data_IF_940657951182
#
_entry.id   IF_940657951182
#
_cell.length_a   1.000
_cell.length_b   1.000
_cell.length_c   1.000
_cell.angle_alpha   90.00
_cell.angle_beta   90.00
_cell.angle_gamma   90.00
#
_symmetry.space_group_name_H-M   'P 1'
#
loop_
_entity.id
_entity.type
_entity.pdbx_description
1 polymer ?
#
# COMPACT_ATOMS: atom_id res chain seq x y z
N UNK A 1 59.47 -27.68 -11.86
CA UNK A 1 60.44 -26.57 -11.05
C UNK A 1 59.06 -25.69 -9.88
N UNK A 2 58.82 -26.41 -9.00
CA UNK A 2 59.28 -25.99 -7.44
C UNK A 2 60.10 -24.35 -7.43
N UNK A 3 59.09 -23.98 -6.55
CA UNK A 3 59.24 -23.91 -5.15
C UNK A 3 58.53 -22.62 -4.34
N UNK A 4 57.98 -23.44 -3.28
CA UNK A 4 58.00 -23.54 -1.84
C UNK A 4 57.43 -21.28 -1.44
N UNK A 5 56.21 -21.17 -0.55
CA UNK A 5 56.47 -21.24 0.66
C UNK A 5 57.40 -19.96 1.47
N UNK A 6 56.69 -18.89 1.95
CA UNK A 6 56.93 -18.59 3.53
C UNK A 6 55.98 -17.50 3.41
N UNK A 7 55.23 -18.13 5.04
CA UNK A 7 54.70 -17.57 5.66
C UNK A 7 55.32 -15.92 6.88
N UNK A 8 54.69 -15.39 7.48
CA UNK A 8 54.44 -14.26 8.35
C UNK A 8 54.22 -13.90 9.45
N UNK A 9 53.79 -14.68 10.41
CA UNK A 9 53.34 -14.15 11.40
C UNK A 9 53.10 -12.60 12.03
N UNK A 10 52.29 -12.39 12.47
CA UNK A 10 52.54 -10.62 12.25
C UNK A 10 51.50 -10.10 13.97
N UNK A 11 51.61 -10.66 14.78
CA UNK A 11 51.43 -9.62 16.23
C UNK A 11 50.04 -9.13 16.28
N UNK A 12 48.99 -9.60 17.41
CA UNK A 12 48.03 -8.79 18.09
C UNK A 12 49.02 -8.03 18.73
N UNK A 13 47.88 -7.02 18.38
CA UNK A 13 48.22 -5.30 19.69
C UNK A 13 46.43 -5.33 20.04
N UNK A 14 46.34 -5.63 21.34
CA UNK A 14 45.14 -5.46 22.14
C UNK A 14 45.16 -3.92 22.35
N UNK A 15 44.38 -3.27 22.10
CA UNK A 15 43.97 -1.62 23.00
C UNK A 15 42.82 -2.16 23.73
N UNK A 16 42.56 -2.15 24.70
CA UNK A 16 41.24 -1.90 25.56
C UNK A 16 41.25 -0.80 25.88
N UNK A 17 40.29 -0.35 25.33
CA UNK A 17 39.85 1.15 26.11
C UNK A 17 38.43 0.56 26.72
N UNK A 18 38.52 0.71 27.51
CA UNK A 18 37.25 0.74 28.81
C UNK A 18 36.21 1.72 28.83
N UNK A 19 35.06 1.63 27.99
CA UNK A 19 34.09 2.43 28.16
C UNK A 19 33.20 1.71 29.51
N UNK A 20 32.82 2.31 30.24
CA UNK A 20 32.01 1.80 31.03
C UNK A 20 30.84 1.92 30.78
N UNK A 21 30.30 1.41 30.11
CA UNK A 21 28.63 1.15 30.17
C UNK A 21 27.90 0.72 31.67
N UNK A 22 27.20 1.92 32.27
CA UNK A 22 26.76 1.55 33.44
C UNK A 22 25.13 1.10 32.91
N UNK A 23 24.94 -0.22 33.14
CA UNK A 23 23.84 -0.62 32.95
C UNK A 23 23.38 -0.86 34.14
N UNK A 24 22.06 0.38 34.30
CA UNK A 24 21.13 0.14 35.48
C UNK A 24 20.32 -1.17 35.24
N UNK A 25 20.60 -2.01 36.03
CA UNK A 25 19.41 -3.12 36.61
C UNK A 25 18.48 -2.35 37.39
N UNK A 26 17.11 -2.20 36.43
CA UNK A 26 16.05 -2.30 36.78
C UNK A 26 15.45 -3.64 37.25
N UNK A 27 15.75 -4.81 38.00
CA UNK A 27 15.34 -5.69 38.53
C UNK A 27 13.72 -5.15 39.23
N UNK A 28 13.23 -4.78 38.58
CA UNK A 28 11.25 -4.87 39.37
C UNK A 28 10.94 -6.36 40.13
N UNK A 29 11.75 -6.16 41.33
CA UNK A 29 10.90 -7.55 42.45
C UNK A 29 9.29 -7.51 42.34
N UNK A 30 8.51 -8.22 40.89
CA UNK A 30 7.09 -8.53 41.44
C UNK A 30 7.22 -9.43 42.84
N UNK A 31 6.88 -8.71 44.21
CA UNK A 31 6.10 -9.05 45.12
C UNK A 31 4.62 -9.46 44.94
N UNK A 32 4.81 -10.90 44.78
CA UNK A 32 3.34 -11.66 44.96
C UNK A 32 2.29 -11.33 45.67
N UNK A 33 1.24 -10.53 45.89
CA UNK A 33 0.27 -10.17 47.54
C UNK A 33 -1.12 -11.14 46.58
N UNK A 34 -1.15 -11.90 47.17
CA UNK A 34 -2.54 -13.14 46.82
C UNK A 34 -4.01 -12.29 47.45
N UNK A 35 -4.90 -11.58 46.43
CA UNK A 35 -5.76 -10.78 46.94
C UNK A 35 -6.65 -10.94 45.84
N UNK A 36 -7.82 -11.51 45.89
CA UNK A 36 -8.89 -11.51 45.16
C UNK A 36 -9.19 -9.90 44.20
N UNK A 37 -9.62 -11.01 43.16
CA UNK A 37 -10.56 -9.93 42.11
C UNK A 37 -10.42 -8.79 42.03
N UNK A 38 -9.52 -8.60 41.15
CA UNK A 38 -8.79 -7.46 40.31
C UNK A 38 -8.32 -7.44 39.08
N UNK A 39 -8.61 -6.40 38.32
CA UNK A 39 -8.77 -6.19 36.54
C UNK A 39 -7.13 -6.79 36.24
N UNK A 40 -6.73 -7.76 35.90
CA UNK A 40 -5.57 -7.97 34.94
C UNK A 40 -4.59 -7.01 34.65
N UNK A 41 -3.58 -6.03 35.15
CA UNK A 41 -3.16 -5.47 34.61
C UNK A 41 -2.67 -5.35 32.62
N UNK A 42 -3.26 -4.14 32.00
CA UNK A 42 -3.24 -4.35 30.55
C UNK A 42 -1.55 -4.18 30.17
N UNK A 43 -1.50 -5.44 29.94
CA UNK A 43 0.09 -5.57 29.13
C UNK A 43 -0.11 -4.42 28.03
N UNK A 44 0.81 -3.62 28.41
CA UNK A 44 1.23 -2.56 26.96
C UNK A 44 2.79 -2.97 26.41
N UNK A 45 2.63 -2.93 25.10
CA UNK A 45 3.42 -3.15 24.64
C UNK A 45 4.67 -2.00 24.64
N UNK A 46 5.63 -2.55 24.07
CA UNK A 46 6.81 -1.36 24.42
C UNK A 46 6.74 -0.46 23.45
N UNK A 47 6.34 -0.85 22.10
CA UNK A 47 5.74 0.13 21.08
C UNK A 47 4.90 1.09 21.60
N UNK A 48 3.94 0.94 22.38
CA UNK A 48 2.79 1.81 22.56
C UNK A 48 3.24 2.89 23.68
N UNK A 49 4.34 2.59 24.64
CA UNK A 49 4.95 3.34 25.29
C UNK A 49 6.04 4.07 24.63
N UNK A 50 6.80 3.85 24.05
CA UNK A 50 7.56 4.59 22.73
C UNK A 50 6.38 5.43 21.73
N UNK A 51 5.24 5.24 21.16
CA UNK A 51 4.60 6.03 20.94
C UNK A 51 4.31 7.54 21.74
N UNK A 52 3.57 6.67 22.71
CA UNK A 52 3.03 7.50 23.66
C UNK A 52 4.04 8.68 24.46
N UNK A 53 5.38 8.34 24.52
CA UNK A 53 6.51 9.27 24.99
C UNK A 53 6.97 10.30 24.20
N UNK A 54 6.57 9.93 22.94
CA UNK A 54 6.93 10.59 22.00
C UNK A 54 5.75 11.74 21.60
N UNK A 55 4.86 10.98 21.43
CA UNK A 55 3.59 11.85 22.00
C UNK A 55 3.36 13.47 22.26
N UNK A 56 4.04 13.20 23.65
CA UNK A 56 4.19 13.59 24.50
C UNK A 56 5.00 14.54 24.80
N UNK A 57 6.09 14.04 23.74
CA UNK A 57 7.33 15.42 23.57
C UNK A 57 7.14 16.50 22.63
N UNK A 58 6.28 16.01 21.63
CA UNK A 58 5.58 16.66 20.57
C UNK A 58 4.66 17.97 21.40
N UNK A 59 3.98 17.83 22.24
CA UNK A 59 2.37 18.30 23.04
C UNK A 59 3.40 19.45 23.08
N UNK A 60 2.74 20.78 22.90
CA UNK A 60 3.18 21.95 23.43
C UNK A 60 2.60 22.62 24.45
N UNK A 61 3.27 22.72 25.65
CA UNK A 61 3.15 22.99 27.11
C UNK A 61 2.31 23.97 27.15
N UNK A 62 1.97 24.90 26.05
CA UNK A 62 1.29 25.99 26.78
C UNK A 62 0.27 25.63 26.05
N UNK A 63 -0.62 24.75 25.23
CA UNK A 63 -1.96 24.04 25.05
C UNK A 63 -2.44 23.54 26.51
N UNK A 64 -3.72 24.07 26.97
CA UNK A 64 -4.23 23.40 28.05
C UNK A 64 -5.32 22.00 27.71
N UNK A 65 -5.12 21.85 26.41
CA UNK A 65 -6.28 20.89 25.91
C UNK A 65 -5.83 20.28 25.02
N UNK A 66 -5.96 18.79 24.84
CA UNK A 66 -5.72 18.09 23.24
C UNK A 66 -7.55 18.25 22.77
N UNK A 67 -6.44 18.76 21.46
CA UNK A 67 -7.59 18.74 20.27
C UNK A 67 -7.66 17.94 19.69
N UNK A 68 -8.62 16.78 19.24
CA UNK A 68 -8.22 15.84 18.44
C UNK A 68 -9.50 16.70 16.83
N UNK A 69 -8.33 16.32 15.47
CA UNK A 69 -8.55 16.42 14.39
C UNK A 69 -9.80 15.14 13.80
N UNK A 70 -11.07 15.87 13.71
CA UNK A 70 -12.20 15.04 12.77
C UNK A 70 -12.14 14.68 11.56
N UNK A 71 -12.34 13.36 11.05
CA UNK A 71 -12.05 12.70 9.66
C UNK A 71 -13.19 13.19 8.87
N UNK A 72 -13.17 14.05 7.72
CA UNK A 72 -14.07 14.94 7.20
C UNK A 72 -14.65 13.49 6.78
N UNK A 73 -15.85 13.52 5.89
CA UNK A 73 -16.29 12.80 4.61
C UNK A 73 -16.36 13.99 3.52
N UNK A 74 -15.59 12.82 2.35
CA UNK A 74 -15.00 12.90 1.22
C UNK A 74 -15.72 12.59 0.47
N UNK A 75 -15.95 13.54 -0.87
CA UNK A 75 -16.90 13.32 -1.82
C UNK A 75 -15.78 12.71 -3.08
N UNK A 76 -15.51 11.52 -2.72
CA UNK A 76 -14.87 10.37 -3.79
C UNK A 76 -14.83 10.43 -5.32
N UNK A 77 -15.71 11.00 -5.84
CA UNK A 77 -16.11 10.94 -6.91
C UNK A 77 -15.51 12.42 -7.67
N UNK A 78 -15.29 13.15 -6.74
CA UNK A 78 -14.34 14.33 -6.98
C UNK A 78 -12.89 14.18 -6.77
N UNK A 79 -12.31 13.28 -6.23
CA UNK A 79 -11.27 12.74 -5.85
C UNK A 79 -10.55 11.98 -6.50
N UNK A 80 -11.66 10.45 -6.86
CA UNK A 80 -10.75 9.67 -7.84
C UNK A 80 -11.32 10.03 -9.57
N UNK A 81 -10.03 9.85 -10.03
CA UNK A 81 -10.31 9.66 -11.28
C UNK A 81 -10.53 8.49 -12.09
N UNK A 82 -11.43 8.07 -12.56
CA UNK A 82 -11.56 6.53 -13.27
C UNK A 82 -10.43 6.02 -14.49
N UNK A 83 -10.23 4.66 -14.40
CA UNK A 83 -9.36 4.31 -15.00
C UNK A 83 -9.49 4.57 -16.86
N UNK A 84 -10.31 4.97 -17.01
CA UNK A 84 -10.93 4.48 -18.43
C UNK A 84 -10.19 6.75 -18.96
N UNK A 85 -10.85 7.12 -18.37
CA UNK A 85 -9.93 8.76 -18.18
C UNK A 85 -8.68 8.71 -18.27
N UNK A 86 -7.96 8.13 -17.27
CA UNK A 86 -6.78 7.94 -17.16
C UNK A 86 -6.17 7.46 -18.04
N UNK A 87 -6.31 6.05 -19.02
CA UNK A 87 -6.25 5.86 -20.00
C UNK A 87 -5.79 6.37 -21.27
N UNK A 88 -7.42 7.25 -21.25
CA UNK A 88 -7.42 7.93 -21.84
C UNK A 88 -6.15 8.90 -22.44
N UNK A 89 -5.84 9.49 -21.36
CA UNK A 89 -4.79 10.62 -21.57
C UNK A 89 -3.78 9.99 -21.57
N UNK A 90 -3.21 8.68 -21.22
CA UNK A 90 -1.83 7.63 -21.16
C UNK A 90 -1.86 7.61 -23.39
N UNK A 91 -2.99 6.84 -22.85
CA UNK A 91 -3.16 6.03 -24.99
C UNK A 91 -2.96 7.50 -26.16
N UNK A 92 -3.62 8.64 -25.67
CA UNK A 92 -3.90 9.53 -26.63
C UNK A 92 -2.18 10.55 -27.02
N UNK A 93 -1.04 10.66 -25.41
CA UNK A 93 0.09 10.76 -25.09
C UNK A 93 1.34 9.83 -26.78
N UNK A 94 0.64 8.66 -26.12
CA UNK A 94 1.83 7.64 -27.22
C UNK A 94 0.90 6.74 -27.92
N UNK A 95 0.00 7.22 -28.91
CA UNK A 95 -0.71 6.51 -29.84
C UNK A 95 0.16 7.10 -30.82
N UNK A 96 0.86 8.09 -31.15
CA UNK A 96 1.12 8.76 -32.37
C UNK A 96 2.73 9.26 -32.35
N UNK A 97 3.74 8.19 -32.77
CA UNK A 97 5.05 8.80 -32.79
C UNK A 97 4.89 9.90 -33.47
N UNK A 98 6.01 10.91 -33.54
CA UNK A 98 6.44 11.92 -34.18
C UNK A 98 7.54 11.15 -35.60
N UNK A 99 7.72 9.99 -35.40
CA UNK A 99 8.99 9.85 -36.02
C UNK A 99 10.16 8.80 -35.64
N UNK A 100 10.93 7.72 -36.09
CA UNK A 100 11.49 6.80 -36.28
C UNK A 100 11.93 6.38 -34.76
N UNK A 101 12.45 7.64 -34.01
CA UNK A 101 13.05 7.30 -32.72
C UNK A 101 11.94 7.32 -32.04
N UNK A 102 10.65 8.08 -31.47
CA UNK A 102 9.62 7.65 -30.74
C UNK A 102 9.07 6.49 -31.22
N UNK A 103 8.78 5.67 -32.12
CA UNK A 103 8.40 4.57 -32.77
C UNK A 103 9.46 3.65 -31.84
N UNK A 104 11.09 3.73 -31.90
CA UNK A 104 12.21 3.24 -31.37
C UNK A 104 11.66 2.56 -30.08
N UNK A 105 11.25 4.04 -29.64
CA UNK A 105 10.80 4.44 -27.48
C UNK A 105 10.18 3.15 -27.14
N UNK A 106 8.65 3.31 -28.28
CA UNK A 106 7.46 2.60 -27.85
C UNK A 106 8.08 1.07 -28.00
N UNK A 107 8.29 0.73 -29.11
CA UNK A 107 9.26 -0.98 -29.06
C UNK A 107 9.70 -1.55 -27.88
N UNK A 108 10.97 -0.54 -27.72
CA UNK A 108 12.15 -0.96 -26.75
C UNK A 108 11.77 -1.04 -25.48
N UNK A 109 10.42 -0.24 -25.04
CA UNK A 109 9.80 -0.35 -23.97
C UNK A 109 9.00 -1.48 -23.92
N UNK A 110 8.05 -2.00 -25.13
CA UNK A 110 7.31 -2.75 -25.12
C UNK A 110 8.13 -4.79 -25.08
N UNK A 111 9.13 -4.42 -25.54
CA UNK A 111 10.24 -5.19 -25.61
C UNK A 111 10.52 -5.74 -23.94
N UNK A 112 10.73 -4.54 -23.13
CA UNK A 112 11.40 -4.78 -21.88
C UNK A 112 10.61 -5.36 -21.13
N UNK A 113 8.83 -4.73 -21.55
CA UNK A 113 8.00 -5.39 -20.57
C UNK A 113 7.63 -6.71 -20.99
N UNK A 114 7.87 -7.52 -22.10
CA UNK A 114 7.98 -8.73 -22.53
C UNK A 114 8.67 -9.71 -21.91
N UNK A 115 10.35 -8.78 -21.85
CA UNK A 115 10.73 -9.89 -20.82
C UNK A 115 10.78 -9.66 -19.53
N UNK A 116 10.78 -8.73 -19.17
CA UNK A 116 10.09 -8.73 -17.86
C UNK A 116 9.49 -10.23 -17.01
N UNK A 117 8.68 -9.90 -18.28
CA UNK A 117 6.81 -10.81 -17.42
C UNK A 117 7.34 -12.53 -18.04
N UNK A 118 8.26 -12.40 -19.04
CA UNK A 118 9.20 -14.07 -19.08
C UNK A 118 9.85 -14.31 -17.98
N UNK A 119 10.74 -13.44 -17.51
CA UNK A 119 11.64 -13.56 -16.79
C UNK A 119 10.54 -13.81 -14.77
N UNK A 120 9.93 -13.01 -14.89
CA UNK A 120 9.14 -13.36 -13.66
C UNK A 120 8.23 -14.40 -13.60
N UNK A 121 8.09 -14.70 -14.89
CA UNK A 121 7.16 -15.99 -15.17
C UNK A 121 6.92 -17.08 -14.02
N UNK A 122 8.20 -17.32 -13.74
CA UNK A 122 8.53 -18.65 -13.30
C UNK A 122 8.15 -18.32 -11.19
N UNK A 123 8.44 -17.24 -11.10
CA UNK A 123 8.52 -16.43 -9.70
C UNK A 123 6.77 -16.24 -9.26
N UNK A 124 6.35 -15.61 -10.34
CA UNK A 124 4.74 -15.56 -10.50
C UNK A 124 4.23 -16.49 -10.01
N UNK A 125 4.29 -17.86 -10.47
CA UNK A 125 3.58 -19.45 -10.93
C UNK A 125 4.22 -19.56 -9.21
N UNK A 126 5.37 -19.90 -8.81
CA UNK A 126 5.50 -20.03 -7.94
C UNK A 126 4.46 -19.49 -6.37
N UNK A 127 4.49 -18.38 -6.74
CA UNK A 127 3.45 -17.26 -5.30
C UNK A 127 1.97 -17.84 -5.79
N UNK A 128 1.52 -18.16 -6.85
CA UNK A 128 0.36 -18.87 -7.06
C UNK A 128 0.28 -20.35 -6.61
N UNK A 129 0.71 -21.17 -6.81
CA UNK A 129 1.10 -22.26 -6.22
C UNK A 129 0.79 -22.47 -4.58
N UNK A 130 2.08 -21.80 -4.11
CA UNK A 130 1.77 -21.36 -2.69
C UNK A 130 0.30 -20.95 -2.26
N UNK A 131 -0.03 -19.80 -2.83
CA UNK A 131 -1.25 -19.25 -2.19
C UNK A 131 -2.44 -20.27 -2.27
N UNK A 132 -2.51 -20.74 -3.73
CA UNK A 132 -3.46 -21.94 -3.66
C UNK A 132 -3.21 -23.16 -2.71
N UNK A 133 -1.99 -23.57 -2.60
CA UNK A 133 -2.12 -24.66 -1.21
C UNK A 133 -2.26 -23.81 0.19
N UNK A 134 -2.29 -22.56 0.51
CA UNK A 134 -2.60 -22.08 1.49
C UNK A 134 -3.82 -22.12 1.53
N UNK A 135 -4.57 -21.39 0.24
CA UNK A 135 -6.13 -21.54 0.14
C UNK A 135 -6.87 -22.82 0.74
N UNK A 136 -6.24 -24.13 -0.15
CA UNK A 136 -7.07 -25.30 0.33
C UNK A 136 -6.50 -25.89 1.53
N UNK A 137 -5.37 -25.05 1.98
CA UNK A 137 -5.03 -25.96 3.79
C UNK A 137 -5.69 -25.25 4.71
N UNK A 138 -5.97 -23.61 4.40
CA UNK A 138 -7.11 -22.95 5.25
C UNK A 138 -8.58 -23.67 4.92
N UNK A 139 -8.74 -23.80 4.25
CA UNK A 139 -10.12 -24.57 3.45
C UNK A 139 -10.30 -25.91 4.48
N UNK A 140 -9.32 -26.66 4.26
CA UNK A 140 -9.41 -27.70 4.95
C UNK A 140 -9.53 -27.80 6.57
N UNK A 141 -8.79 -26.90 7.46
CA UNK A 141 -8.83 -26.46 8.49
C UNK A 141 -10.25 -26.16 8.85
N UNK A 142 -10.84 -25.31 7.99
CA UNK A 142 -12.53 -25.02 8.76
C UNK A 142 -13.51 -26.03 8.00
N UNK A 143 -12.97 -26.89 7.54
CA UNK A 143 -13.85 -28.38 6.93
C UNK A 143 -14.35 -29.16 9.03
N UNK A 144 -15.76 -28.76 8.82
CA UNK A 144 -16.68 -29.29 9.66
C UNK A 144 -17.08 -30.91 9.15
N UNK A 145 -17.06 -32.01 9.43
CA UNK A 145 -17.63 -32.93 9.89
C UNK A 145 -18.89 -33.14 10.17
N UNK A 146 -20.08 -32.98 10.31
CA UNK A 146 -21.44 -33.84 10.39
C UNK A 146 -21.68 -34.79 10.66
N UNK A 147 -22.10 -35.29 12.11
CA UNK A 147 -22.40 -36.60 12.21
C UNK A 147 -24.39 -36.55 11.73
N UNK A 148 -24.49 -35.39 11.46
CA UNK A 148 -26.24 -35.17 10.92
C UNK A 148 -26.40 -35.35 9.51
N UNK A 149 -27.43 -36.14 9.50
CA UNK A 149 -27.95 -35.90 8.12
C UNK A 149 -28.61 -37.60 7.38
N UNK A 150 -27.79 -38.06 6.00
CA UNK A 150 -28.56 -39.27 5.51
C UNK A 150 -27.99 -40.39 6.54
N UNK A 151 -28.91 -41.11 6.53
CA UNK A 151 -28.62 -42.60 7.87
C UNK A 151 -27.55 -43.23 6.81
N UNK A 152 -26.43 -43.98 6.99
CA UNK A 152 -25.82 -44.86 6.82
C UNK A 152 -25.99 -46.37 6.79
N UNK A 153 -27.16 -46.88 5.31
CA UNK A 153 -27.42 -48.18 5.38
C UNK A 153 -26.28 -48.92 6.10
N UNK A 154 -25.10 -49.21 5.47
CA UNK A 154 -24.34 -50.21 5.64
C UNK A 154 -23.47 -49.93 7.25
N UNK A 155 -24.06 -49.16 7.87
CA UNK A 155 -23.72 -49.36 9.51
C UNK A 155 -25.04 -49.51 10.23
N UNK A 156 -25.91 -49.66 9.62
CA UNK A 156 -27.43 -49.70 10.69
C UNK A 156 -27.04 -50.85 11.54
N UNK A 157 -26.37 -51.74 10.84
CA UNK A 157 -26.26 -52.90 11.59
C UNK A 157 -25.72 -53.09 12.93
N UNK A 158 -24.90 -51.83 13.29
CA UNK A 158 -24.02 -51.50 14.68
C UNK A 158 -25.25 -50.57 15.35
N UNK A 159 -26.04 -50.19 15.28
CA UNK A 159 -26.63 -49.39 16.12
C UNK A 159 -26.34 -49.66 17.35
N UNK A 160 -26.58 -50.55 17.70
CA UNK A 160 -26.49 -51.01 19.69
C UNK A 160 -25.16 -50.39 20.04
N UNK A 161 -24.10 -50.70 18.95
CA UNK A 161 -22.44 -50.79 19.71
C UNK A 161 -21.70 -49.05 19.08
N UNK A 162 -22.68 -48.43 17.98
CA UNK A 162 -22.19 -47.44 17.34
C UNK A 162 -23.12 -46.28 17.13
N UNK A 163 -22.73 -44.86 18.04
CA UNK A 163 -23.63 -43.90 17.88
C UNK A 163 -23.40 -43.26 16.49
N UNK A 164 -22.33 -43.72 15.56
CA UNK A 164 -21.58 -42.98 14.12
C UNK A 164 -22.83 -43.49 13.34
N UNK A 165 -24.13 -43.93 13.34
CA UNK A 165 -24.91 -44.45 12.05
C UNK A 165 -25.56 -43.15 10.88
N UNK A 166 -24.62 -42.00 11.12
CA UNK A 166 -24.82 -41.23 9.43
C UNK A 166 -23.73 -41.14 8.76
N UNK A 167 -24.03 -40.71 7.67
CA UNK A 167 -23.14 -40.43 6.64
C UNK A 167 -22.30 -39.31 7.04
N UNK A 168 -21.25 -39.27 7.17
CA UNK A 168 -20.50 -37.79 7.40
C UNK A 168 -20.45 -37.34 6.34
N UNK A 169 -21.05 -35.91 6.55
CA UNK A 169 -20.88 -34.88 5.35
C UNK A 169 -19.72 -34.33 6.10
N UNK A 170 -19.11 -33.61 4.98
CA UNK A 170 -17.84 -32.60 5.06
C UNK A 170 -18.21 -31.48 4.20
N UNK A 171 -18.41 -30.78 5.36
CA UNK A 171 -18.81 -28.92 4.96
C UNK A 171 -17.63 -28.90 4.82
N UNK A 172 -17.38 -27.82 3.55
CA UNK A 172 -16.26 -26.98 3.38
C UNK A 172 -16.84 -25.70 2.92
N UNK A 173 -16.73 -24.57 4.36
CA UNK A 173 -16.84 -23.86 4.67
C UNK A 173 -16.39 -22.44 3.52
N UNK A 174 -16.98 -21.69 2.42
CA UNK A 174 -16.36 -21.05 1.34
C UNK A 174 -14.88 -20.39 1.95
N UNK A 175 -13.81 -20.19 1.34
CA UNK A 175 -12.70 -19.83 1.54
C UNK A 175 -13.15 -18.02 1.48
N UNK A 176 -12.28 -17.63 2.32
CA UNK A 176 -12.12 -16.36 2.66
C UNK A 176 -11.18 -15.54 1.51
N UNK A 177 -12.22 -14.19 0.84
CA UNK A 177 -11.88 -14.17 -0.75
C UNK A 177 -11.44 -12.63 -0.12
N UNK A 178 -10.15 -12.87 -0.61
CA UNK A 178 -9.03 -11.19 -0.61
C UNK A 178 -9.40 -10.18 -1.79
N UNK A 179 -9.05 -9.23 -1.61
CA UNK A 179 -9.35 -7.94 -2.49
C UNK A 179 -7.61 -7.07 -2.22
N UNK A 180 -7.59 -6.51 -3.07
CA UNK A 180 -6.52 -5.59 -2.63
C UNK A 180 -6.58 -4.20 -3.13
N UNK A 181 -5.98 -3.40 -2.51
CA UNK A 181 -6.14 -1.98 -2.79
C UNK A 181 -4.97 -1.41 -2.85
N UNK A 182 -4.00 -1.05 -3.89
CA UNK A 182 -2.87 -0.49 -3.95
C UNK A 182 -2.97 0.95 -4.33
N UNK A 183 -1.98 1.64 -3.26
CA UNK A 183 -2.07 3.06 -3.73
C UNK A 183 -0.39 3.44 -3.73
N UNK A 184 0.25 4.12 -4.94
CA UNK A 184 1.31 4.00 -5.77
C UNK A 184 1.50 5.73 -5.49
N UNK A 185 2.73 6.28 -4.58
CA UNK A 185 2.89 7.86 -5.12
C UNK A 185 3.95 8.20 -6.12
N UNK A 186 2.85 8.97 -6.66
CA UNK A 186 3.22 9.65 -7.89
C UNK A 186 3.92 11.06 -7.97
N UNK A 187 4.57 11.25 -6.91
CA UNK A 187 5.70 12.45 -6.15
C UNK A 187 6.92 12.25 -7.37
N UNK A 188 7.42 13.63 -7.53
CA UNK A 188 8.92 13.99 -8.09
C UNK A 188 10.05 13.06 -7.24
N UNK A 189 10.30 12.54 -6.12
CA UNK A 189 11.11 11.67 -5.79
C UNK A 189 11.13 10.59 -5.64
N UNK A 190 9.89 9.82 -6.12
CA UNK A 190 9.65 8.98 -6.84
C UNK A 190 10.37 8.62 -7.94
N UNK A 191 10.56 9.63 -8.80
CA UNK A 191 11.39 9.47 -10.10
C UNK A 191 12.10 8.14 -10.62
N UNK A 192 13.59 8.17 -9.26
CA UNK A 192 14.52 7.63 -9.70
C UNK A 192 14.07 5.86 -8.99
N UNK A 193 12.80 5.84 -7.98
CA UNK A 193 12.58 4.05 -8.18
C UNK A 193 11.20 3.50 -8.76
N UNK A 194 10.45 4.68 -9.54
CA UNK A 194 9.16 4.45 -9.74
C UNK A 194 9.59 3.00 -10.99
N UNK A 195 10.11 2.99 -11.72
CA UNK A 195 10.56 2.08 -12.81
C UNK A 195 10.30 0.62 -12.11
N UNK A 196 11.17 0.32 -10.96
CA UNK A 196 11.70 -0.60 -10.26
C UNK A 196 10.23 -1.03 -9.45
N UNK A 197 9.44 -0.14 -8.88
CA UNK A 197 8.41 -0.05 -8.02
C UNK A 197 7.16 -0.51 -9.01
N UNK A 198 6.76 0.08 -10.27
CA UNK A 198 5.62 -0.68 -11.43
C UNK A 198 5.99 -2.08 -11.80
N UNK A 199 7.59 -2.31 -11.68
CA UNK A 199 7.88 -3.75 -12.34
C UNK A 199 6.98 -4.67 -11.10
N UNK A 200 7.33 -4.36 -9.92
CA UNK A 200 6.73 -5.14 -8.62
C UNK A 200 5.08 -5.17 -8.58
N UNK A 201 4.62 -3.68 -8.89
CA UNK A 201 3.50 -4.07 -8.89
C UNK A 201 2.87 -4.90 -9.83
N UNK A 202 3.45 -4.50 -11.29
CA UNK A 202 3.08 -5.10 -12.56
C UNK A 202 2.71 -7.20 -12.28
N UNK A 203 4.23 -7.71 -11.39
CA UNK A 203 4.37 -8.77 -11.10
C UNK A 203 2.90 -9.08 -10.25
N UNK A 204 2.49 -7.82 -8.94
CA UNK A 204 1.54 -8.52 -8.32
C UNK A 204 0.16 -8.74 -9.00
N UNK A 205 -0.34 -7.26 -9.75
CA UNK A 205 -1.25 -7.15 -10.55
C UNK A 205 -1.36 -8.53 -11.80
N UNK A 206 -0.02 -9.26 -12.18
CA UNK A 206 -0.46 -10.83 -12.69
C UNK A 206 -0.41 -11.90 -11.91
N UNK A 207 -0.42 -11.88 -10.69
CA UNK A 207 -0.77 -12.49 -9.56
C UNK A 207 -1.91 -12.55 -9.13
N UNK A 208 -2.46 -11.62 -9.15
CA UNK A 208 -3.90 -10.73 -8.60
C UNK A 208 -4.69 -11.49 -9.99
N UNK A 209 -4.62 -11.08 -11.11
CA UNK A 209 -5.68 -11.78 -12.25
C UNK A 209 -5.44 -13.53 -12.54
N UNK A 210 -4.01 -14.21 -12.37
CA UNK A 210 -4.03 -15.34 -12.37
C UNK A 210 -5.00 -16.21 -11.55
N UNK A 211 -4.70 -15.92 -10.14
CA UNK A 211 -5.66 -16.35 -8.97
C UNK A 211 -6.98 -15.56 -8.78
N UNK A 212 -7.71 -15.09 -9.67
CA UNK A 212 -8.54 -14.24 -9.63
C UNK A 212 -8.64 -13.46 -8.40
N UNK A 213 -8.21 -12.84 -8.19
CA UNK A 213 -8.03 -11.68 -6.64
C UNK A 213 -8.50 -10.36 -7.18
N UNK A 214 -9.90 -9.58 -6.95
CA UNK A 214 -10.13 -8.06 -7.74
C UNK A 214 -9.06 -7.37 -6.85
N UNK A 215 -8.70 -6.46 -7.49
CA UNK A 215 -7.83 -5.27 -7.06
C UNK A 215 -8.00 -3.73 -7.71
N UNK A 216 -7.48 -3.21 -7.11
CA UNK A 216 -7.33 -1.67 -8.00
C UNK A 216 -6.41 -0.90 -7.41
N UNK A 217 -5.78 -0.31 -8.30
CA UNK A 217 -4.57 0.47 -8.04
C UNK A 217 -4.56 1.76 -8.55
N UNK A 218 -4.72 2.99 -7.38
CA UNK A 218 -4.60 4.38 -7.38
C UNK A 218 -3.11 4.96 -7.05
N UNK A 219 -3.23 5.92 -8.13
CA UNK A 219 -1.67 6.68 -7.63
C UNK A 219 -2.69 8.07 -7.18
N UNK A 220 -1.50 8.67 -6.06
CA UNK A 220 -2.00 9.53 -5.73
C UNK A 220 -0.97 11.00 -5.88
N UNK A 221 -1.40 11.90 -6.08
CA UNK A 221 -1.10 13.27 -7.03
C UNK A 221 -1.92 14.25 -6.76
N UNK A 222 -0.92 15.40 -7.04
CA UNK A 222 -1.71 16.83 -6.79
C UNK A 222 -1.52 17.23 -8.40
N UNK A 223 -0.64 16.61 -9.39
CA UNK A 223 -0.37 17.53 -10.77
C UNK A 223 -1.97 17.33 -11.26
N UNK A 224 -3.10 16.40 -11.55
CA UNK A 224 -3.98 16.54 -12.61
C UNK A 224 -5.10 17.57 -12.79
N UNK A 225 -5.13 18.28 -11.56
CA UNK A 225 -5.93 19.52 -11.23
C UNK A 225 -5.13 21.03 -11.83
N UNK A 226 -3.93 21.00 -11.69
CA UNK A 226 -2.78 22.15 -11.89
C UNK A 226 -2.83 22.22 -13.52
N UNK A 227 -2.72 21.09 -13.84
CA UNK A 227 -3.06 21.05 -15.43
C UNK A 227 -4.10 21.75 -16.29
N UNK A 228 -5.27 21.86 -15.64
CA UNK A 228 -6.99 21.74 -16.39
C UNK A 228 -6.94 23.83 -16.11
N UNK A 229 -5.92 24.42 -15.96
CA UNK A 229 -6.13 25.76 -15.60
C UNK A 229 -7.69 26.57 -15.09
N UNK A 230 -8.01 25.20 -14.10
CA UNK A 230 -9.01 25.97 -13.76
C UNK A 230 -8.83 26.87 -12.04
N UNK A 231 -9.42 27.93 -12.43
CA UNK A 231 -9.06 28.90 -11.25
C UNK A 231 -9.63 28.58 -10.10
N UNK A 232 -10.32 27.62 -9.84
CA UNK A 232 -10.86 27.14 -9.11
C UNK A 232 -11.08 25.27 -8.66
N UNK A 233 -10.54 24.98 -7.64
CA UNK A 233 -10.13 24.04 -8.25
C UNK A 233 -11.33 23.14 -7.16
N UNK A 234 -12.05 21.56 -7.32
CA UNK A 234 -13.33 21.37 -7.09
C UNK A 234 -12.92 21.41 -5.56
N UNK A 235 -14.32 21.23 -4.81
CA UNK A 235 -14.49 20.98 -3.13
C UNK A 235 -14.52 20.22 -3.21
N UNK A 236 -13.77 19.15 -2.35
CA UNK A 236 -13.79 17.81 -2.47
C UNK A 236 -14.26 17.56 -0.71
N UNK A 237 -14.67 18.18 -0.37
CA UNK A 237 -14.85 18.06 1.04
C UNK A 237 -16.10 19.25 1.29
N UNK A 238 -16.73 19.49 2.68
CA UNK A 238 -17.81 20.08 3.19
C UNK A 238 -16.65 20.64 4.64
N UNK A 239 -16.01 21.26 4.76
CA UNK A 239 -15.18 21.92 5.61
C UNK A 239 -15.96 22.40 6.84
N UNK A 240 -15.49 21.42 7.77
CA UNK A 240 -16.11 22.26 9.28
C UNK A 240 -14.76 22.22 10.23
N UNK A 241 -14.92 23.55 11.04
CA UNK A 241 -13.78 23.87 12.39
C UNK A 241 -13.35 22.26 12.85
N UNK A 242 -12.41 21.75 13.25
CA UNK A 242 -12.04 20.70 14.13
C UNK A 242 -11.98 19.41 12.45
N UNK A 243 -12.10 19.49 11.46
CA UNK A 243 -12.01 18.76 10.79
C UNK A 243 -10.63 18.55 9.95
N UNK A 244 -10.21 17.27 9.95
CA UNK A 244 -9.02 17.50 8.62
C UNK A 244 -9.17 18.48 7.23
N UNK A 245 -8.06 19.28 7.13
CA UNK A 245 -8.74 19.53 5.48
C UNK A 245 -8.28 18.75 4.29
N UNK A 246 -8.55 18.16 3.57
CA UNK A 246 -7.51 17.43 2.34
C UNK A 246 -7.79 18.70 1.64
N UNK A 247 -6.14 18.43 0.64
CA UNK A 247 -6.08 19.49 -0.32
C UNK A 247 -6.70 19.32 -1.09
N UNK A 248 -7.28 20.52 -1.81
CA UNK A 248 -7.91 20.09 -2.83
C UNK A 248 -7.87 19.51 -4.05
N UNK A 249 -6.21 19.35 -4.38
CA UNK A 249 -5.79 19.67 -6.12
C UNK A 249 -5.34 18.16 -5.94
N UNK A 250 -5.36 16.96 -4.95
CA UNK A 250 -5.29 15.96 -4.49
C UNK A 250 -6.20 15.16 -5.18
N UNK A 251 -5.67 14.27 -6.28
CA UNK A 251 -6.49 13.43 -6.98
C UNK A 251 -5.99 11.98 -6.92
N UNK A 252 -6.86 11.00 -6.87
CA UNK A 252 -6.35 9.35 -7.21
C UNK A 252 -6.93 8.85 -8.31
N UNK A 253 -5.62 8.88 -8.83
CA UNK A 253 -5.78 8.18 -10.63
C UNK A 253 -5.91 7.12 -10.52
N UNK A 254 -7.15 6.26 -10.93
CA UNK A 254 -7.22 4.60 -10.89
C UNK A 254 -6.02 4.08 -12.11
N UNK A 255 -4.89 3.94 -11.96
CA UNK A 255 -4.23 3.53 -13.03
C UNK A 255 -4.09 2.01 -13.58
N UNK A 256 -4.78 1.32 -12.74
CA UNK A 256 -5.15 -0.70 -13.09
C UNK A 256 -5.83 -1.26 -12.13
N UNK A 257 -7.00 -1.55 -12.83
CA UNK A 257 -8.50 -2.58 -12.17
C UNK A 257 -8.69 -3.70 -12.72
N UNK A 258 -9.29 -4.14 -11.56
CA UNK A 258 -9.54 -5.49 -12.35
C UNK A 258 -10.76 -5.94 -12.93
N UNK A 259 -11.78 -4.57 -12.99
CA UNK A 259 -12.59 -4.24 -13.83
C UNK A 259 -12.02 -3.94 -15.54
N UNK A 260 -10.64 -3.72 -16.07
CA UNK A 260 -10.02 -3.77 -17.09
C UNK A 260 -10.42 -5.26 -17.64
N UNK A 261 -10.34 -4.76 -19.21
CA UNK A 261 -9.79 -5.88 -20.06
C UNK A 261 -8.46 -6.53 -20.01
N UNK A 262 -7.54 -7.59 -19.96
CA UNK A 262 -6.09 -7.59 -20.09
C UNK A 262 -5.74 -7.07 -20.88
N UNK A 263 -6.25 -6.70 -22.32
CA UNK A 263 -5.74 -5.80 -22.93
C UNK A 263 -5.42 -4.34 -22.78
N UNK A 264 -6.63 -3.57 -22.05
CA UNK A 264 -6.44 -2.26 -21.27
C UNK A 264 -5.14 -2.80 -20.31
N UNK A 265 -5.25 -3.45 -19.62
CA UNK A 265 -4.17 -3.48 -18.28
C UNK A 265 -2.71 -3.86 -19.18
N UNK A 266 -2.64 -4.71 -19.94
CA UNK A 266 -1.19 -4.52 -20.63
C UNK A 266 -0.83 -3.01 -21.24
N UNK A 267 -1.70 -2.62 -21.82
CA UNK A 267 -1.63 -1.19 -22.83
C UNK A 267 -1.34 -0.42 -21.59
N UNK A 268 -2.04 -0.63 -20.38
CA UNK A 268 -2.01 1.08 -19.37
C UNK A 268 -0.48 0.45 -18.86
N UNK A 269 0.10 -0.52 -18.64
CA UNK A 269 1.51 -1.37 -17.90
C UNK A 269 2.45 -0.88 -18.80
N UNK A 270 2.38 -0.68 -19.81
CA UNK A 270 3.27 -0.57 -21.10
C UNK A 270 3.15 0.72 -21.16
N UNK A 271 2.20 1.77 -21.23
CA UNK A 271 2.23 3.51 -21.23
C UNK A 271 2.91 3.93 -19.46
N UNK A 272 2.75 3.32 -18.48
CA UNK A 272 2.92 3.37 -17.57
C UNK A 272 4.94 3.25 -16.96
N UNK A 273 5.61 2.32 -18.10
CA UNK A 273 7.01 1.80 -18.24
C UNK A 273 7.14 2.50 -18.96
N UNK A 274 6.73 3.31 -20.31
CA UNK A 274 7.40 4.31 -20.87
C UNK A 274 7.20 5.32 -20.17
N UNK A 275 6.30 5.67 -19.03
CA UNK A 275 6.40 6.84 -18.62
C UNK A 275 7.60 7.11 -17.83
N UNK A 276 8.21 6.07 -17.00
CA UNK A 276 8.88 5.55 -15.48
C UNK A 276 10.27 5.75 -16.26
N UNK A 277 9.95 5.25 -17.68
CA UNK A 277 11.50 5.24 -18.31
C UNK A 277 12.17 6.65 -19.16
N UNK A 278 10.81 7.62 -18.83
CA UNK A 278 11.14 8.72 -19.68
C UNK A 278 11.84 9.59 -18.29
N UNK A 279 11.54 9.41 -17.34
CA UNK A 279 12.40 10.00 -15.96
C UNK A 279 13.72 9.89 -15.68
N UNK A 280 14.21 8.42 -16.42
CA UNK A 280 15.81 8.25 -16.05
C UNK A 280 17.01 8.76 -16.90
N UNK A 281 17.39 9.62 -15.88
CA UNK A 281 18.58 10.82 -16.76
C UNK A 281 19.58 9.69 -17.48
N UNK A 282 20.02 8.75 -17.21
CA UNK A 282 21.35 8.63 -18.14
C UNK A 282 20.65 7.11 -19.54
N UNK A 283 19.61 7.12 -19.55
CA UNK A 283 19.23 6.59 -20.45
C UNK A 283 19.74 6.55 -22.32
N UNK A 284 20.76 5.56 -22.30
CA UNK A 284 21.04 5.45 -23.85
C UNK A 284 19.89 5.71 -25.22
N UNK A 285 19.47 6.90 -25.22
CA UNK A 285 18.52 7.26 -26.02
C UNK A 285 18.95 6.83 -27.59
N UNK A 286 20.20 6.37 -28.16
CA UNK A 286 20.44 6.14 -28.95
C UNK A 286 20.03 4.51 -29.65
N UNK A 287 20.13 4.11 -28.74
CA UNK A 287 19.47 2.49 -28.59
C UNK A 287 18.47 2.76 -28.12
N UNK A 288 17.73 3.26 -27.28
CA UNK A 288 16.46 2.88 -26.86
C UNK A 288 15.50 3.73 -27.72
N UNK A 289 15.93 4.57 -27.86
CA UNK A 289 14.86 6.10 -29.03
C UNK A 289 14.88 7.15 -27.54
N UNK A 290 13.87 8.28 -28.32
CA UNK A 290 13.87 9.80 -27.49
C UNK A 290 12.68 9.51 -26.89
N UNK A 291 12.51 9.57 -25.76
CA UNK A 291 10.96 9.77 -24.95
C UNK A 291 9.56 10.62 -25.50
N UNK A 292 8.84 10.19 -25.40
CA UNK A 292 7.55 10.49 -25.77
C UNK A 292 7.09 11.21 -24.32
N UNK A 293 7.09 12.43 -23.99
CA UNK A 293 6.58 12.95 -22.98
C UNK A 293 5.18 12.82 -22.44
N UNK A 294 4.56 12.54 -21.65
CA UNK A 294 2.90 12.39 -21.39
C UNK A 294 2.35 13.86 -20.76
N UNK A 295 1.33 14.15 -21.01
CA UNK A 295 0.01 15.34 -20.79
C UNK A 295 0.91 15.65 -19.45
N UNK A 296 1.03 16.91 -19.33
CA UNK A 296 0.89 17.71 -18.17
C UNK A 296 0.83 17.13 -16.90
N UNK A 297 -1.13 16.68 -16.88
CA UNK A 297 -1.83 16.11 -15.58
C UNK A 297 -1.36 14.87 -15.28
N UNK A 298 -0.42 14.31 -16.51
CA UNK A 298 0.11 12.78 -15.31
C UNK A 298 1.46 12.76 -15.05
N UNK A 299 2.28 13.68 -14.90
CA UNK A 299 3.25 14.61 -14.44
C UNK A 299 3.40 13.65 -12.76
N UNK A 300 4.54 13.64 -12.24
CA UNK A 300 4.98 13.29 -11.18
C UNK A 300 4.72 14.84 -10.50
N UNK A 301 3.88 14.82 -9.37
CA UNK A 301 3.78 15.98 -8.20
C UNK A 301 3.92 15.99 -6.76
N UNK A 302 3.22 16.56 -6.31
CA UNK A 302 3.52 16.38 -4.70
C UNK A 302 3.15 14.55 -3.91
N UNK A 303 3.10 14.74 -2.51
CA UNK A 303 3.05 13.25 -2.31
C UNK A 303 2.07 14.06 -0.96
N UNK A 304 0.66 13.78 -1.68
CA UNK A 304 -0.49 13.80 -0.83
C UNK A 304 -1.02 12.34 0.04
N UNK A 305 0.22 12.17 0.61
CA UNK A 305 0.11 10.50 1.36
C UNK A 305 -1.03 10.18 2.66
N UNK A 306 -1.16 11.52 3.41
CA UNK A 306 -1.27 11.60 4.64
C UNK A 306 -3.43 11.59 3.87
N UNK A 307 -2.80 12.44 2.74
CA UNK A 307 -5.04 12.66 2.46
C UNK A 307 -5.38 11.43 1.80
N UNK A 308 -4.35 10.79 0.88
CA UNK A 308 -4.46 9.19 0.47
C UNK A 308 -4.87 8.36 0.90
N UNK A 309 -4.41 8.19 2.73
CA UNK A 309 -4.56 7.30 3.55
C UNK A 309 -6.42 7.75 4.05
N UNK A 310 -6.70 9.31 4.41
CA UNK A 310 -8.15 9.34 4.74
C UNK A 310 -8.89 9.06 3.83
N UNK A 311 -8.40 9.21 2.59
CA UNK A 311 -9.59 8.75 1.18
C UNK A 311 -9.44 7.10 1.04
N UNK A 312 -8.74 6.58 2.03
CA UNK A 312 -8.42 4.84 1.68
C UNK A 312 -9.64 4.84 2.65
N UNK A 313 -9.74 5.38 4.17
CA UNK A 313 -11.26 4.73 4.66
C UNK A 313 -11.88 4.58 3.97
N UNK A 314 -13.21 5.48 3.20
CA UNK A 314 -13.81 5.57 2.40
C UNK A 314 -13.66 4.14 1.45
N UNK A 315 -12.86 4.32 0.45
CA UNK A 315 -12.76 3.66 -0.59
C UNK A 315 -12.61 2.07 0.00
N UNK A 316 -12.19 1.51 1.04
CA UNK A 316 -11.85 0.18 1.44
C UNK A 316 -13.24 -0.04 1.34
N UNK A 317 -13.83 0.20 2.33
CA UNK A 317 -15.40 -0.19 2.85
C UNK A 317 -16.43 -0.39 1.31
N UNK A 318 -15.80 0.50 0.40
CA UNK A 318 -16.82 0.42 -0.83
C UNK A 318 -16.17 -0.53 -1.81
N UNK A 319 -15.19 -0.75 -1.65
CA UNK A 319 -14.09 -1.20 -2.70
C UNK A 319 -14.86 -3.61 -1.97
N UNK A 320 -14.85 -3.33 -0.83
CA UNK A 320 -15.07 -4.58 -0.02
C UNK A 320 -16.50 -4.88 -0.52
N UNK A 321 -17.27 -3.82 -0.70
CA UNK A 321 -19.49 -4.26 -0.58
C UNK A 321 -19.12 -4.17 -2.19
N UNK A 322 -18.89 -3.53 -2.87
CA UNK A 322 -18.63 -3.44 -4.95
C UNK A 322 -18.32 -5.06 -4.98
N UNK A 323 -17.18 -5.61 -4.35
CA UNK A 323 -16.59 -6.81 -4.75
C UNK A 323 -16.73 -8.16 -4.08
N UNK A 324 -17.91 -7.80 -2.75
CA UNK A 324 -18.08 -9.00 -1.73
C UNK A 324 -16.81 -9.85 -1.47
N UNK A 325 -15.71 -8.97 -1.37
CA UNK A 325 -14.57 -9.63 -0.62
C UNK A 325 -15.11 -9.63 0.80
N UNK A 326 -13.92 -11.02 1.58
CA UNK A 326 -13.54 -10.40 3.24
C UNK A 326 -12.72 -9.62 3.74
N UNK A 327 -11.59 -9.87 3.15
CA UNK A 327 -10.75 -9.14 3.24
C UNK A 327 -9.99 -8.16 2.11
N UNK A 328 -9.77 -7.37 2.68
CA UNK A 328 -9.44 -6.10 1.69
C UNK A 328 -7.60 -5.40 2.20
N UNK A 329 -6.87 -5.85 1.24
CA UNK A 329 -5.39 -5.29 1.97
C UNK A 329 -5.16 -4.36 1.18
N UNK A 330 -4.74 -3.19 1.61
CA UNK A 330 -4.69 -2.04 1.76
C UNK A 330 -3.25 -1.54 1.77
N UNK A 331 -2.49 -1.57 0.51
CA UNK A 331 -1.03 -1.23 0.55
C UNK A 331 -0.45 0.29 -0.23
N UNK A 332 0.25 0.92 0.32
CA UNK A 332 0.78 2.10 0.38
C UNK A 332 2.47 1.82 -0.25
N UNK A 333 2.23 1.98 -1.44
CA UNK A 333 3.68 2.40 -1.68
C UNK A 333 4.55 3.77 -2.40
N UNK A 334 5.69 4.02 -1.48
CA UNK A 334 5.70 5.41 -1.41
C UNK A 334 6.91 5.28 -1.02
N UNK A 335 7.90 6.63 -1.15
CA UNK A 335 9.36 7.24 -0.38
C UNK A 335 9.11 7.31 1.16
N UNK A 336 8.07 7.56 1.31
CA UNK A 336 8.06 7.84 2.67
C UNK A 336 7.86 9.31 3.52
N UNK A 337 8.34 9.93 2.80
CA UNK A 337 7.51 11.67 2.96
C UNK A 337 5.96 12.17 2.68
N UNK A 338 5.34 12.95 3.17
CA UNK A 338 3.77 13.38 3.41
C UNK A 338 4.16 14.57 3.47
N UNK A 339 3.53 15.39 2.39
CA UNK A 339 2.82 16.61 2.85
C UNK A 339 2.25 16.71 4.30
N UNK A 340 2.24 17.95 4.45
CA UNK A 340 1.27 18.14 5.79
C UNK A 340 -0.33 18.15 5.63
N UNK A 341 -0.94 17.59 6.30
CA UNK A 341 -2.42 17.62 6.42
C UNK A 341 -2.54 18.64 7.45
N UNK A 342 -3.53 19.61 6.92
CA UNK A 342 -4.05 20.95 7.78
C UNK A 342 -5.48 20.50 8.65
N UNK A 343 -5.77 21.17 9.52
CA UNK A 343 -6.44 21.43 9.74
C UNK A 343 -6.81 22.59 10.91
N UNK A 344 -8.17 23.65 11.26
CA UNK A 344 -8.52 24.15 11.69
C UNK A 344 -9.27 24.15 13.27
N UNK A 345 -8.31 24.37 13.77
CA UNK A 345 -8.87 24.87 15.19
C UNK A 345 -8.54 26.45 15.86
N UNK A 346 -9.91 25.88 17.08
CA UNK A 346 -9.97 27.85 17.10
C UNK A 346 -8.78 27.51 19.17
N UNK A 347 -7.66 27.99 18.87
CA UNK A 347 -6.44 27.26 20.03
C UNK A 347 -6.53 27.95 20.83
N UNK A 348 -7.40 27.98 22.23
CA UNK A 348 -7.30 29.00 23.20
C UNK A 348 -5.84 28.85 24.15
N UNK A 349 -5.03 29.47 23.94
CA UNK A 349 -4.11 29.65 24.81
C UNK A 349 -3.93 30.19 25.90
N UNK A 350 -3.65 30.59 27.25
CA UNK A 350 -3.28 31.62 27.95
C UNK A 350 -3.25 32.92 27.83
N UNK A 351 -4.02 33.95 27.42
CA UNK A 351 -4.23 35.23 26.79
C UNK A 351 -5.23 35.38 25.42
N UNK A 352 -5.91 34.55 24.77
CA UNK A 352 -7.08 34.34 24.11
C UNK A 352 -6.52 32.97 23.10
N UNK A 353 -8.19 33.55 22.18
CA UNK A 353 -8.11 32.53 21.15
C UNK A 353 -7.76 32.93 20.15
N UNK A 354 -6.54 32.31 19.57
CA UNK A 354 -5.98 31.95 18.03
C UNK A 354 -6.32 31.26 17.27
N UNK A 355 -6.63 31.85 15.86
CA UNK A 355 -7.09 30.75 15.31
C UNK A 355 -6.19 30.39 14.43
N UNK A 356 -6.24 28.91 14.15
CA UNK A 356 -4.90 28.16 12.93
C UNK A 356 -4.94 29.31 11.49
N UNK A 357 -3.70 29.64 10.97
CA UNK A 357 -3.96 30.67 9.81
C UNK A 357 -4.46 29.60 8.35
N UNK A 358 -5.19 29.35 7.77
CA UNK A 358 -5.30 29.16 6.37
C UNK A 358 -3.91 28.70 5.85
N UNK A 359 -3.85 27.88 5.05
CA UNK A 359 -2.74 27.19 4.14
C UNK A 359 -2.39 28.12 3.20
N UNK A 360 -1.85 29.01 3.18
CA UNK A 360 -0.70 29.68 1.77
C UNK A 360 -0.66 31.42 2.63
N UNK A 361 -0.77 31.51 3.83
CA UNK A 361 -0.61 33.19 4.41
C UNK A 361 0.86 33.10 4.86
N UNK A 362 1.72 33.39 4.91
CA UNK A 362 3.13 33.05 4.73
C UNK A 362 3.34 33.48 6.32
N UNK A 363 3.95 32.60 6.85
CA UNK A 363 4.84 33.06 8.10
C UNK A 363 6.66 33.14 7.29
#
# INVERSE_FOLDING_TARGET
>A
SEEKSSGSDGEETEDTTDEKTTTSDVTNSIEREGGSGGNAPEIRGLTDDASYNSTQKMRDKEVSEIQYASIPKIDLDKVIVDYQTVSKVFNKAYSKPSGNSEQRYIDSNLEELNTHFKDNKKIISYMVKEFEMKKAADQYARASVSKTGTLDMGRLHTYKFNDDLFRKVTTLPGATNHGFVLFLDWSGSMAYNLTNTLKQLFNIVHFCNRVKIPFDVYAFSTEWEYSTYSDKLPEVQKFKVGDLKINPAMRLLNMLSSNMTKNEQNKMMHNLLMFSNSMVRYRDWSKYGYPIYPARCTRLGGTPLNDAIVCAMDIVPQFRTKTGVQKVHSIFLTDGDSMNISSKFDIVRKGGTLHTPEYGEGI
#
